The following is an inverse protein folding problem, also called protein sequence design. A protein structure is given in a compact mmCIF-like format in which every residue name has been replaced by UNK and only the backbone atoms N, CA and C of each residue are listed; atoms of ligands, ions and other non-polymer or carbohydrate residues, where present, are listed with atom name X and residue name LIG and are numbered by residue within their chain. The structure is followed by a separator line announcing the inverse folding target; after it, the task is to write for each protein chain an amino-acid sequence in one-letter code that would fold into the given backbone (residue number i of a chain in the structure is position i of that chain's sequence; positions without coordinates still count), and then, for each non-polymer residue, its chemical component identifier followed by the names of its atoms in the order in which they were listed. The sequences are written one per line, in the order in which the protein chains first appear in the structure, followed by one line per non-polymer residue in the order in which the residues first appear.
data_IF_350625937770
#
_entry.id   IF_350625937770
#
_cell.length_a   1.000
_cell.length_b   1.000
_cell.length_c   1.000
_cell.angle_alpha   90.00
_cell.angle_beta   90.00
_cell.angle_gamma   90.00
#
_symmetry.space_group_name_H-M   'P 1'
#
loop_
_entity.id
_entity.type
_entity.pdbx_description
1 polymer ?
#
# COMPACT_ATOMS: atom_id res chain seq x y z
N UNK A 1 9.43 -24.16 9.55
CA UNK A 1 10.15 -24.10 8.63
C UNK A 1 9.03 -23.12 7.65
N UNK A 2 9.49 -22.05 6.73
CA UNK A 2 8.85 -21.14 6.01
C UNK A 2 8.15 -21.67 5.09
N UNK A 3 6.68 -21.72 4.79
CA UNK A 3 5.97 -22.03 4.21
C UNK A 3 6.25 -20.96 2.43
N UNK A 4 6.80 -21.89 1.50
CA UNK A 4 7.25 -20.83 -0.03
C UNK A 4 5.67 -20.32 -0.33
N UNK A 5 4.75 -20.82 -0.16
CA UNK A 5 3.43 -20.27 -0.38
C UNK A 5 3.08 -18.86 0.24
N UNK A 6 3.63 -18.75 1.55
CA UNK A 6 3.70 -17.78 2.51
C UNK A 6 4.65 -16.52 2.37
N UNK A 7 6.02 -17.20 1.53
CA UNK A 7 6.63 -16.02 1.56
C UNK A 7 6.18 -15.45 -0.10
N UNK A 8 5.50 -16.25 -1.06
CA UNK A 8 5.45 -15.38 -2.35
C UNK A 8 4.21 -14.94 -2.02
N UNK A 9 3.53 -15.13 -1.06
CA UNK A 9 2.33 -14.30 -0.63
C UNK A 9 2.69 -12.95 0.17
N UNK A 10 3.98 -12.84 0.48
CA UNK A 10 4.73 -11.65 1.51
C UNK A 10 4.95 -10.54 -0.01
N UNK A 11 5.57 -11.47 -0.73
CA UNK A 11 6.20 -10.73 -1.90
C UNK A 11 4.87 -10.43 -2.89
N UNK A 12 4.40 -10.52 -2.92
CA UNK A 12 2.55 -9.97 -3.96
C UNK A 12 2.22 -8.70 -3.06
N UNK A 13 2.22 -9.08 -1.83
CA UNK A 13 1.04 -8.50 -0.97
C UNK A 13 2.21 -6.67 -0.81
N UNK A 14 3.64 -7.01 -0.88
CA UNK A 14 4.51 -5.48 -0.87
C UNK A 14 5.04 -5.11 -2.33
N UNK A 15 4.52 -5.82 -3.49
CA UNK A 15 4.96 -5.58 -4.25
C UNK A 15 3.26 -4.33 -5.11
N UNK A 16 2.50 -5.08 -4.33
CA UNK A 16 0.71 -4.04 -4.61
C UNK A 16 1.32 -2.75 -3.47
N UNK A 17 1.79 -3.09 -2.75
CA UNK A 17 1.72 -1.65 -1.62
C UNK A 17 3.20 -0.61 -2.18
N UNK A 18 4.00 -1.56 -2.90
CA UNK A 18 4.71 -0.58 -3.16
C UNK A 18 4.49 -0.06 -4.45
N UNK A 19 3.31 0.01 -5.31
CA UNK A 19 2.78 0.06 -6.13
C UNK A 19 1.56 1.43 -6.59
N UNK A 20 0.59 0.94 -5.15
CA UNK A 20 0.23 1.44 -4.62
C UNK A 20 0.92 3.21 -3.93
N UNK A 21 1.69 2.89 -3.11
CA UNK A 21 2.81 4.11 -3.04
C UNK A 21 3.27 5.07 -3.38
N UNK A 22 3.67 4.42 -4.94
CA UNK A 22 4.73 5.06 -6.69
C UNK A 22 3.58 5.93 -6.84
N UNK A 23 2.37 5.25 -7.19
CA UNK A 23 1.05 6.19 -7.93
C UNK A 23 0.83 6.72 -6.72
N UNK A 24 0.51 7.32 -5.71
CA UNK A 24 0.23 8.35 -4.59
C UNK A 24 1.73 9.09 -4.81
N UNK A 25 2.69 9.08 -4.54
CA UNK A 25 3.65 9.95 -5.11
C UNK A 25 3.33 10.80 -6.57
N UNK A 26 3.20 10.00 -7.57
CA UNK A 26 3.00 10.43 -8.81
C UNK A 26 1.96 12.03 -8.54
N UNK A 27 0.55 11.50 -7.77
CA UNK A 27 -0.23 12.69 -7.86
C UNK A 27 0.10 13.56 -6.40
N UNK A 28 0.71 13.08 -6.05
CA UNK A 28 1.51 14.55 -5.02
C UNK A 28 2.19 15.24 -5.70
N UNK A 29 2.96 14.66 -6.57
CA UNK A 29 4.12 15.76 -7.20
C UNK A 29 3.16 16.34 -8.13
N UNK A 30 1.97 15.96 -8.70
CA UNK A 30 1.20 16.97 -9.44
C UNK A 30 0.13 18.32 -8.57
N UNK A 31 0.15 17.49 -7.50
CA UNK A 31 -0.50 18.67 -6.22
C UNK A 31 0.18 19.49 -5.96
N UNK A 32 1.36 19.47 -5.49
CA UNK A 32 2.16 20.19 -5.11
C UNK A 32 2.79 21.43 -6.65
N UNK A 33 2.54 20.78 -7.51
CA UNK A 33 2.57 22.34 -8.65
C UNK A 33 1.45 23.17 -8.65
N UNK A 34 0.00 22.53 -8.12
CA UNK A 34 -1.03 23.52 -8.43
C UNK A 34 -0.90 24.64 -7.77
N UNK A 35 -1.07 25.93 -8.92
CA UNK A 35 -0.89 26.99 -7.78
C UNK A 35 -1.99 27.77 -6.87
N UNK A 36 -1.78 28.07 -5.63
CA UNK A 36 -2.54 28.03 -4.60
C UNK A 36 -3.64 29.08 -4.88
N UNK A 37 -3.73 29.83 -5.96
CA UNK A 37 -4.68 30.64 -6.44
C UNK A 37 -5.94 30.63 -7.58
N UNK A 38 -5.59 28.83 -7.73
CA UNK A 38 -6.27 27.90 -8.70
C UNK A 38 -6.51 26.94 -8.01
N UNK A 39 -7.75 26.80 -8.25
CA UNK A 39 -8.40 25.25 -7.19
C UNK A 39 -7.96 24.10 -8.04
N UNK A 40 -7.96 22.68 -7.61
CA UNK A 40 -7.18 21.47 -7.85
C UNK A 40 -8.41 20.86 -8.55
N UNK A 41 -7.83 20.25 -10.12
CA UNK A 41 -8.97 20.07 -10.53
C UNK A 41 -9.55 18.62 -9.87
N UNK A 42 -10.78 18.70 -10.08
CA UNK A 42 -11.80 17.35 -9.58
C UNK A 42 -10.90 15.95 -10.20
N UNK A 43 -10.66 16.02 -11.09
CA UNK A 43 -10.33 14.49 -11.10
C UNK A 43 -9.05 14.07 -10.90
N UNK A 44 -8.22 15.27 -10.16
CA UNK A 44 -7.21 14.78 -9.43
C UNK A 44 -7.58 14.57 -7.89
N UNK A 45 -8.40 15.11 -7.65
CA UNK A 45 -8.67 15.06 -6.46
C UNK A 45 -9.46 13.45 -6.06
N UNK A 46 -10.03 12.77 -7.26
CA UNK A 46 -11.08 11.90 -7.05
C UNK A 46 -9.84 10.77 -7.21
N UNK A 47 -8.62 11.08 -8.24
CA UNK A 47 -7.72 10.24 -8.45
C UNK A 47 -7.10 9.86 -7.19
N UNK A 48 -6.67 10.90 -6.13
CA UNK A 48 -5.84 11.04 -4.99
C UNK A 48 -6.87 10.05 -3.74
N UNK A 49 -8.50 10.21 -4.01
CA UNK A 49 -9.04 9.55 -2.62
C UNK A 49 -8.87 8.00 -3.50
N UNK A 50 -8.95 7.47 -4.69
CA UNK A 50 -9.05 6.30 -5.13
C UNK A 50 -7.12 5.39 -4.94
N UNK A 51 -6.47 6.30 -4.98
CA UNK A 51 -5.43 5.81 -5.06
C UNK A 51 -4.64 6.04 -3.24
N UNK A 52 -5.26 6.76 -2.31
CA UNK A 52 -5.12 6.79 -1.17
C UNK A 52 -6.23 5.63 -0.64
N UNK A 53 -7.41 5.21 -0.97
CA UNK A 53 -7.83 4.03 -0.47
C UNK A 53 -6.83 2.87 -0.85
N UNK A 54 -7.07 2.90 -2.33
CA UNK A 54 -5.84 1.42 -2.60
C UNK A 54 -4.45 1.05 -1.81
N UNK A 55 -3.86 1.86 -1.61
CA UNK A 55 -2.46 2.30 -0.69
C UNK A 55 -3.04 1.60 1.21
N UNK A 56 -4.14 2.02 1.43
CA UNK A 56 -4.29 1.73 2.33
C UNK A 56 -5.20 0.12 2.46
N UNK A 57 -5.97 0.12 1.48
CA UNK A 57 -6.05 -1.37 1.11
C UNK A 57 -4.87 -2.75 1.12
N UNK A 58 -3.83 -2.25 0.56
CA UNK A 58 -2.53 -2.72 0.43
C UNK A 58 -1.70 -2.64 1.82
N UNK A 59 -2.10 -1.78 2.13
CA UNK A 59 -0.99 -1.28 3.51
C UNK A 59 -1.89 -2.39 4.78
N UNK A 60 -2.92 -2.74 4.44
CA UNK A 60 -3.84 -3.66 6.04
C UNK A 60 -3.69 -4.62 5.45
N UNK A 61 -3.30 -5.17 4.07
CA UNK A 61 -3.32 -6.90 3.37
C UNK A 61 -1.70 -7.32 4.30
N UNK A 62 -0.97 -6.23 4.13
CA UNK A 62 0.49 -6.76 4.30
C UNK A 62 1.03 -6.44 5.58
N UNK A 63 -0.03 -5.92 6.24
CA UNK A 63 0.08 -6.00 7.51
C UNK A 63 -0.52 -7.30 8.60
N UNK A 64 -1.41 -7.99 7.85
CA UNK A 64 -2.47 -9.04 8.05
C UNK A 64 -1.44 -10.10 8.05
N UNK A 65 -0.61 -10.54 7.34
CA UNK A 65 -0.01 -11.11 6.33
C UNK A 65 1.43 -11.22 7.69
N UNK A 66 1.81 -10.33 7.97
CA UNK A 66 2.92 -10.47 8.24
C UNK A 66 2.85 -10.75 10.05
N UNK A 67 1.58 -10.30 10.49
CA UNK A 67 0.93 -10.53 11.77
C UNK A 67 0.46 -12.46 11.88
N UNK A 68 0.06 -12.74 10.86
CA UNK A 68 -0.04 -14.01 10.76
C UNK A 68 1.38 -14.81 10.45
N UNK A 69 2.48 -14.63 9.94
CA UNK A 69 3.80 -15.06 10.31
C UNK A 69 4.16 -14.92 10.93
N UNK A 70 4.00 -13.78 12.26
CA UNK A 70 4.51 -13.68 13.29
C UNK A 70 4.16 -14.89 14.44
N UNK A 71 2.66 -14.61 14.14
CA UNK A 71 1.95 -15.65 15.40
C UNK A 71 2.38 -17.30 15.36
N UNK A 72 2.35 -17.79 13.78
CA UNK A 72 3.14 -19.04 13.61
C UNK A 72 4.58 -19.23 14.21
N UNK A 73 5.61 -18.23 13.73
CA UNK A 73 6.76 -18.23 14.46
C UNK A 73 7.20 -18.44 16.21
N UNK A 74 5.90 -17.58 16.59
CA UNK A 74 5.90 -17.58 18.01
C UNK A 74 5.31 -19.41 18.72
N UNK A 75 4.38 -19.81 18.11
CA UNK A 75 4.13 -21.43 18.05
C UNK A 75 4.53 -22.19 17.60
N UNK A 76 6.01 -22.38 16.73
CA UNK A 76 6.76 -22.92 16.35
C UNK A 76 7.76 -22.98 17.40
N UNK A 77 8.19 -21.92 18.60
CA UNK A 77 9.35 -21.92 19.47
C UNK A 77 8.91 -22.28 20.30
N UNK A 78 7.68 -22.31 21.04
CA UNK A 78 7.03 -22.81 21.62
C UNK A 78 6.80 -24.76 22.42
#
# INVERSE_FOLDING_TARGET
MSDPTEIEALKASLRGAISAAQALRDVAARVEQVDPHTDVASGDLEELARLALANAIAAQALRGLVNTMLTRRDISVA
#
